data_IF_552104270532
#
_entry.id   IF_552104270532
#
_cell.length_a   1.000
_cell.length_b   1.000
_cell.length_c   1.000
_cell.angle_alpha   90.00
_cell.angle_beta   90.00
_cell.angle_gamma   90.00
#
_symmetry.space_group_name_H-M   'P 1'
#
loop_
_entity.id
_entity.type
_entity.pdbx_description
1 polymer ?
#
# COMPACT_ATOMS: atom_id res chain seq x y z
N UNK A 1 38.10 6.14 1.12
CA UNK A 1 37.54 6.00 0.46
C UNK A 1 36.19 6.31 -0.40
N UNK A 2 35.93 7.07 -1.10
CA UNK A 2 34.55 7.80 -1.77
C UNK A 2 34.02 6.22 -2.05
N UNK A 3 32.55 6.37 -1.35
CA UNK A 3 31.99 5.33 -1.72
C UNK A 3 30.94 6.28 -3.12
N UNK A 4 30.99 5.25 -4.24
CA UNK A 4 30.67 5.80 -5.27
C UNK A 4 29.40 4.99 -5.26
N UNK A 5 28.32 6.35 -5.15
CA UNK A 5 26.64 6.11 -5.25
C UNK A 5 26.34 5.34 -6.29
N UNK A 6 26.61 4.60 -6.80
CA UNK A 6 26.24 4.55 -8.47
C UNK A 6 25.90 2.58 -9.01
N UNK A 7 25.97 2.20 -7.04
CA UNK A 7 24.97 0.96 -7.44
C UNK A 7 23.45 0.97 -8.07
N UNK A 8 23.16 0.27 -8.67
CA UNK A 8 21.35 -0.34 -9.26
C UNK A 8 20.88 -0.36 -8.21
N UNK A 9 19.96 0.38 -7.94
CA UNK A 9 18.98 0.42 -6.44
C UNK A 9 18.29 -0.78 -6.77
N UNK A 10 17.78 -1.83 -5.87
CA UNK A 10 16.90 -2.99 -6.42
C UNK A 10 15.55 -2.60 -6.80
N UNK A 11 15.13 -3.42 -7.57
CA UNK A 11 13.45 -3.26 -8.38
C UNK A 11 12.66 -3.16 -7.01
N UNK A 12 12.23 -2.27 -6.69
CA UNK A 12 11.13 -2.16 -5.96
C UNK A 12 9.61 -1.74 -6.28
N UNK A 13 8.47 -2.51 -5.67
CA UNK A 13 6.96 -2.86 -5.99
C UNK A 13 6.55 -2.68 -4.74
N UNK A 14 5.15 -1.82 -5.15
CA UNK A 14 4.33 -1.79 -3.88
C UNK A 14 3.19 -2.41 -4.54
N UNK A 15 2.12 -2.41 -3.74
CA UNK A 15 0.65 -3.73 -3.88
C UNK A 15 -0.30 -2.83 -3.06
N UNK A 16 -0.84 -2.03 -3.60
CA UNK A 16 -2.19 -1.94 -2.77
C UNK A 16 -3.79 -2.61 -3.10
N UNK A 17 -4.18 -3.00 -1.44
CA UNK A 17 -5.55 -3.50 -1.68
C UNK A 17 -6.49 -2.68 -0.60
N UNK A 18 -7.52 -2.45 -1.31
CA UNK A 18 -8.20 -1.45 -0.78
C UNK A 18 -9.43 -1.87 -0.19
N UNK A 19 -9.43 -1.92 0.49
CA UNK A 19 -10.96 -3.11 1.50
C UNK A 19 -12.00 -2.26 1.97
N UNK A 20 -13.40 -2.28 2.02
CA UNK A 20 -14.44 -1.35 2.94
C UNK A 20 -14.25 -1.81 4.24
N UNK A 21 -13.27 -2.44 4.89
CA UNK A 21 -12.61 -2.92 6.09
C UNK A 21 -11.45 -2.53 6.77
N UNK A 22 -10.53 -2.56 5.97
CA UNK A 22 -9.14 -2.75 5.85
C UNK A 22 -8.96 -2.38 4.55
N UNK A 23 -7.44 -1.08 4.43
CA UNK A 23 -6.71 -1.11 3.71
C UNK A 23 -5.08 -1.74 4.00
N UNK A 24 -4.10 -2.72 2.81
CA UNK A 24 -2.87 -3.42 2.75
C UNK A 24 -2.44 -2.53 2.59
N UNK A 25 -1.00 -2.53 2.04
CA UNK A 25 0.03 -2.51 1.72
C UNK A 25 1.17 -3.38 1.91
N UNK A 26 1.49 -3.64 0.62
CA UNK A 26 2.90 -4.98 0.93
C UNK A 26 4.02 -4.19 -0.04
N UNK A 27 5.69 -3.71 0.66
CA UNK A 27 6.06 -3.83 -0.17
C UNK A 27 7.09 -4.30 -0.34
N UNK A 28 7.78 -4.86 -1.37
CA UNK A 28 8.73 -5.81 -1.69
C UNK A 28 9.87 -5.25 -3.14
N UNK A 29 11.17 -5.90 -2.91
CA UNK A 29 12.08 -5.66 -3.94
C UNK A 29 12.81 -6.91 -4.58
N UNK A 30 13.08 -6.71 -5.47
CA UNK A 30 13.87 -8.15 -6.61
C UNK A 30 15.27 -8.02 -5.94
N UNK A 31 15.75 -8.96 -5.52
CA UNK A 31 17.46 -9.33 -4.71
C UNK A 31 17.46 -10.61 -5.51
N UNK A 32 18.60 -10.49 -6.36
CA UNK A 32 19.03 -12.04 -6.64
C UNK A 32 18.25 -12.80 -7.30
N UNK A 33 17.35 -12.43 -8.08
CA UNK A 33 15.81 -12.64 -8.81
C UNK A 33 14.75 -13.31 -7.91
N UNK A 34 14.92 -12.94 -6.62
CA UNK A 34 13.81 -13.13 -5.80
C UNK A 34 13.09 -12.43 -5.01
N UNK A 35 12.15 -12.51 -4.77
CA UNK A 35 11.14 -10.94 -4.19
C UNK A 35 11.60 -11.05 -2.80
N UNK A 36 11.57 -9.99 -2.16
CA UNK A 36 11.78 -9.99 -1.02
C UNK A 36 10.32 -8.98 -0.31
N UNK A 37 9.64 -9.24 0.67
CA UNK A 37 8.85 -8.25 1.33
C UNK A 37 10.03 -7.41 2.18
N UNK A 38 9.28 -5.99 1.80
CA UNK A 38 10.28 -5.35 2.84
C UNK A 38 9.54 -4.27 3.78
N UNK A 39 8.13 -4.27 3.63
CA UNK A 39 7.62 -3.69 4.40
C UNK A 39 5.99 -4.17 4.28
N UNK A 40 4.87 -4.10 5.56
CA UNK A 40 3.69 -4.65 5.31
C UNK A 40 3.00 -3.28 6.23
N UNK A 41 1.56 -2.27 5.64
CA UNK A 41 0.81 -1.64 6.49
C UNK A 41 -0.60 -2.27 5.79
N UNK A 42 -1.31 -2.01 7.31
CA UNK A 42 -2.56 -2.45 7.98
C UNK A 42 -3.29 -1.27 8.30
N UNK A 43 -4.11 -0.52 7.45
CA UNK A 43 -5.14 0.14 7.75
C UNK A 43 -6.90 -0.41 8.38
N UNK A 44 -7.16 -0.12 9.08
CA UNK A 44 -8.75 -0.51 9.79
C UNK A 44 -9.06 0.59 9.47
N UNK A 45 -10.43 0.38 8.52
CA UNK A 45 -11.47 1.41 7.98
C UNK A 45 -12.62 1.09 7.71
N UNK A 46 -13.62 1.99 7.95
CA UNK A 46 -15.08 1.76 8.00
C UNK A 46 -15.86 2.44 6.88
N UNK A 47 -15.50 2.19 5.55
CA UNK A 47 -16.00 2.63 4.20
C UNK A 47 -17.12 2.45 4.28
N UNK A 48 -17.66 0.96 4.49
CA UNK A 48 -18.48 0.74 4.29
C UNK A 48 -20.10 1.37 5.15
N UNK A 49 -19.82 2.03 6.37
CA UNK A 49 -20.47 3.03 6.71
C UNK A 49 -20.81 4.05 6.42
N UNK A 50 -20.21 4.33 4.87
CA UNK A 50 -20.20 6.07 4.32
C UNK A 50 -20.88 5.63 3.17
N UNK A 51 -21.10 4.53 2.54
CA UNK A 51 -21.92 4.11 1.54
C UNK A 51 -23.36 4.56 1.35
N UNK A 52 -23.97 4.62 0.54
CA UNK A 52 -25.36 5.58 0.18
C UNK A 52 -25.73 4.09 -0.46
N UNK A 53 -27.34 4.53 -0.99
CA UNK A 53 -27.80 2.94 -1.63
C UNK A 53 -27.47 2.88 -3.25
N UNK A 54 -26.87 3.97 -3.69
CA UNK A 54 -25.76 4.46 -5.11
C UNK A 54 -24.78 3.45 -5.03
N UNK A 55 -24.10 2.44 -3.24
CA UNK A 55 -22.61 2.72 -3.58
C UNK A 55 -21.86 3.93 -3.65
N UNK A 56 -22.08 4.95 -3.26
CA UNK A 56 -21.30 6.05 -3.70
C UNK A 56 -20.62 6.25 -1.99
N UNK A 57 -19.31 6.77 -1.67
CA UNK A 57 -18.75 6.76 -0.50
C UNK A 57 -19.35 8.15 -0.23
N UNK A 58 -19.48 8.60 0.66
CA UNK A 58 -19.91 9.87 1.41
C UNK A 58 -18.05 11.16 1.69
N UNK A 59 -17.82 11.81 1.66
CA UNK A 59 -16.65 12.65 2.13
C UNK A 59 -15.98 12.17 3.85
N UNK A 60 -16.88 12.30 4.47
CA UNK A 60 -16.40 11.99 5.71
C UNK A 60 -16.05 10.93 5.78
N UNK A 61 -16.65 9.59 5.20
CA UNK A 61 -15.82 7.95 4.62
C UNK A 61 -14.85 8.27 4.08
N UNK A 62 -14.58 8.66 2.74
CA UNK A 62 -13.10 9.08 2.56
C UNK A 62 -12.17 9.51 3.36
N UNK A 63 -12.31 11.19 3.75
CA UNK A 63 -11.55 11.40 4.54
C UNK A 63 -11.00 10.42 5.56
N UNK A 64 -11.98 9.83 6.69
CA UNK A 64 -12.01 8.87 7.65
C UNK A 64 -10.37 8.17 6.96
N UNK A 65 -10.54 7.43 5.91
CA UNK A 65 -9.89 6.50 5.29
C UNK A 65 -10.04 5.01 6.02
#
# INVERSE_FOLDING_TARGET
MPINDNTPRPQEFAAVDLGSNSFHMVIARVVDGAMQIIGRLKQRVHLADGLDENSVLSEEAMTRG
#
